data_IF_309647162842
#
_entry.id   IF_309647162842
#
_cell.length_a   1.000
_cell.length_b   1.000
_cell.length_c   1.000
_cell.angle_alpha   90.00
_cell.angle_beta   90.00
_cell.angle_gamma   90.00
#
_symmetry.space_group_name_H-M   'P 1'
#
loop_
_entity.id
_entity.type
_entity.pdbx_description
1 polymer ?
#
# COMPACT_ATOMS: atom_id res chain seq x y z
N UNK A 1 13.97 -1.02 16.88
CA UNK A 1 13.68 0.50 15.99
C UNK A 1 14.27 1.35 16.69
N UNK A 2 15.37 2.25 16.09
CA UNK A 2 16.06 3.31 16.95
C UNK A 2 14.59 4.78 16.57
N UNK A 3 14.10 4.87 17.52
CA UNK A 3 12.76 5.86 17.53
C UNK A 3 13.48 7.70 17.10
N UNK A 4 15.22 7.07 17.47
CA UNK A 4 15.42 8.58 16.66
C UNK A 4 16.25 8.68 15.71
N UNK A 5 16.03 7.65 14.75
CA UNK A 5 16.81 7.10 13.43
C UNK A 5 15.86 8.22 12.27
N UNK A 6 15.45 9.00 12.29
CA UNK A 6 14.19 10.02 10.98
C UNK A 6 14.42 11.75 11.70
N UNK A 7 15.34 12.42 11.55
CA UNK A 7 15.61 13.94 11.44
C UNK A 7 14.03 14.22 10.95
N UNK A 8 13.31 15.59 12.43
CA UNK A 8 12.19 16.22 12.05
C UNK A 8 12.01 16.83 10.59
N UNK A 9 13.28 17.05 9.90
CA UNK A 9 12.92 18.10 8.88
C UNK A 9 13.10 16.71 7.63
N UNK A 10 13.38 15.84 7.52
CA UNK A 10 12.82 14.62 6.85
C UNK A 10 11.23 14.30 6.90
N UNK A 11 11.35 13.80 8.29
CA UNK A 11 9.90 13.34 8.45
C UNK A 11 8.61 14.35 8.35
N UNK A 12 9.28 15.64 8.12
CA UNK A 12 8.24 16.39 7.60
C UNK A 12 7.72 16.44 6.22
N UNK A 13 8.64 15.80 5.13
CA UNK A 13 8.63 15.68 3.79
C UNK A 13 7.54 14.35 3.43
N UNK A 14 7.00 13.32 4.53
CA UNK A 14 6.40 12.42 4.45
C UNK A 14 4.53 13.00 4.80
N UNK A 15 3.89 12.45 4.17
CA UNK A 15 2.59 12.32 4.69
C UNK A 15 2.31 12.32 6.29
N UNK A 16 1.28 13.18 6.64
CA UNK A 16 0.76 12.88 8.13
C UNK A 16 0.54 11.35 8.41
N UNK A 17 0.79 10.85 9.41
CA UNK A 17 0.82 9.22 10.10
C UNK A 17 -0.81 8.70 10.17
N UNK A 18 -1.28 9.68 10.11
CA UNK A 18 -2.77 9.16 9.92
C UNK A 18 -3.15 8.21 8.76
N UNK A 19 -2.88 9.34 7.19
CA UNK A 19 -2.92 8.84 6.06
C UNK A 19 -2.08 7.01 6.11
N UNK A 20 -1.37 6.73 6.77
CA UNK A 20 -0.98 5.63 6.68
C UNK A 20 -1.85 4.72 7.53
N UNK A 21 -2.68 5.07 8.18
CA UNK A 21 -3.35 4.43 9.22
C UNK A 21 -3.58 3.23 9.24
N UNK A 22 -4.66 2.94 7.85
CA UNK A 22 -5.02 1.64 6.90
C UNK A 22 -3.80 1.19 6.46
N UNK A 23 -3.16 1.24 5.95
CA UNK A 23 -1.90 0.50 4.61
C UNK A 23 -1.44 -0.86 5.94
N UNK A 24 -1.77 -1.78 5.26
CA UNK A 24 -1.26 -3.06 5.48
C UNK A 24 -0.33 -4.24 4.94
N UNK A 25 1.04 -4.53 5.53
CA UNK A 25 1.20 -5.67 4.15
C UNK A 25 0.29 -6.33 2.79
N UNK A 26 0.70 -6.61 2.23
CA UNK A 26 0.20 -7.35 0.95
C UNK A 26 0.96 -8.67 0.57
N UNK A 27 0.15 -9.58 0.65
CA UNK A 27 0.73 -10.92 0.65
C UNK A 27 0.96 -11.30 -1.15
N UNK A 28 1.54 -11.11 -1.87
CA UNK A 28 1.85 -11.08 -3.11
C UNK A 28 1.97 -12.52 -3.49
N UNK A 29 2.14 -13.77 -3.09
CA UNK A 29 1.71 -15.10 -3.53
C UNK A 29 0.26 -15.13 -3.66
N UNK A 30 -0.86 -14.73 -2.51
CA UNK A 30 -2.23 -14.24 -2.93
C UNK A 30 -2.30 -13.56 -3.76
N UNK A 31 -1.97 -12.55 -3.90
CA UNK A 31 -2.33 -11.43 -5.20
C UNK A 31 -1.85 -12.08 -6.53
N UNK A 32 -0.94 -12.74 -7.11
CA UNK A 32 -0.08 -13.11 -7.66
C UNK A 32 -1.73 -14.43 -8.19
N UNK A 33 -2.46 -15.12 -7.45
CA UNK A 33 -3.17 -15.97 -7.67
C UNK A 33 -4.72 -15.41 -7.97
N UNK A 34 -5.06 -14.35 -7.86
CA UNK A 34 -6.01 -13.42 -7.81
C UNK A 34 -5.94 -12.67 -9.07
N UNK A 35 -4.42 -12.87 -9.89
CA UNK A 35 -4.32 -11.65 -10.61
C UNK A 35 -5.38 -11.59 -11.95
N UNK A 36 -5.37 -12.56 -12.40
CA UNK A 36 -6.22 -13.11 -13.94
C UNK A 36 -7.41 -12.77 -13.57
N UNK A 37 -8.32 -13.32 -12.70
CA UNK A 37 -9.75 -13.17 -12.48
C UNK A 37 -10.00 -11.65 -12.24
N UNK A 38 -8.80 -10.80 -11.87
CA UNK A 38 -9.13 -9.59 -11.27
C UNK A 38 -9.40 -8.81 -12.40
N UNK A 39 -8.34 -9.10 -13.23
CA UNK A 39 -8.39 -8.22 -14.73
C UNK A 39 -9.59 -8.72 -15.93
N UNK A 40 -10.34 -10.12 -15.79
CA UNK A 40 -10.79 -10.37 -16.40
C UNK A 40 -12.58 -9.92 -15.80
N UNK A 41 -12.86 -9.39 -14.67
CA UNK A 41 -13.59 -8.98 -14.37
C UNK A 41 -13.70 -7.53 -14.51
N UNK A 42 -12.16 -6.56 -14.45
CA UNK A 42 -12.34 -5.06 -14.33
C UNK A 42 -12.78 -4.92 -15.58
N UNK A 43 -12.78 -5.64 -16.64
CA UNK A 43 -12.71 -5.28 -18.53
C UNK A 43 -14.15 -5.93 -18.33
N UNK A 44 -15.18 -6.76 -17.90
CA UNK A 44 -16.19 -6.89 -17.99
C UNK A 44 -17.52 -5.87 -17.22
N UNK A 45 -16.48 -5.15 -16.06
CA UNK A 45 -17.62 -4.37 -15.06
C UNK A 45 -17.47 -3.15 -15.21
N UNK A 46 -16.60 -2.79 -15.72
CA UNK A 46 -15.72 -1.20 -15.84
C UNK A 46 -16.06 -0.47 -17.41
N UNK A 47 -16.32 -1.51 -18.64
CA UNK A 47 -16.19 -1.29 -20.27
C UNK A 47 -17.82 -1.00 -20.41
#
# INVERSE_FOLDING_TARGET
VRASAMPKDVQARFLPASDYARAKAVDYAKMAAAQKAFSDRYLQDVK
#
